data_IF_305670680861
#
_entry.id   IF_305670680861
#
_cell.length_a   1.000
_cell.length_b   1.000
_cell.length_c   1.000
_cell.angle_alpha   90.00
_cell.angle_beta   90.00
_cell.angle_gamma   90.00
#
_symmetry.space_group_name_H-M   'P 1'
#
loop_
_entity.id
_entity.type
_entity.pdbx_description
1 polymer ?
#
# COMPACT_ATOMS: atom_id res chain seq x y z
N UNK A 1 -21.22 25.75 10.06
CA UNK A 1 -20.07 24.59 10.23
C UNK A 1 -20.11 23.85 9.19
N UNK A 2 -19.36 23.95 8.16
CA UNK A 2 -19.26 22.97 6.82
C UNK A 2 -17.88 22.89 6.70
N UNK A 3 -17.05 22.28 7.57
CA UNK A 3 -15.25 22.30 7.25
C UNK A 3 -15.15 20.52 7.32
N UNK A 4 -15.70 20.25 7.59
CA UNK A 4 -15.36 18.12 8.00
C UNK A 4 -15.37 17.45 6.57
N UNK A 5 -16.51 18.35 5.78
CA UNK A 5 -16.40 17.54 4.93
C UNK A 5 -15.63 17.32 3.50
N UNK A 6 -15.30 18.40 3.61
CA UNK A 6 -13.94 18.64 2.34
C UNK A 6 -12.77 17.59 2.65
N UNK A 7 -12.42 17.88 4.07
CA UNK A 7 -11.11 17.18 4.88
C UNK A 7 -10.99 15.92 4.58
N UNK A 8 -12.64 15.57 5.07
CA UNK A 8 -12.47 13.78 4.62
C UNK A 8 -12.48 13.25 3.49
N UNK A 9 -12.39 13.93 2.34
CA UNK A 9 -13.04 13.69 0.73
C UNK A 9 -11.24 13.62 0.28
N UNK A 10 -10.47 14.92 0.47
CA UNK A 10 -9.02 15.22 0.44
C UNK A 10 -8.16 13.92 1.25
N UNK A 11 -8.31 13.37 2.18
CA UNK A 11 -8.05 12.12 3.09
C UNK A 11 -8.11 10.93 2.55
N UNK A 12 -9.22 10.65 1.74
CA UNK A 12 -9.46 9.92 1.19
C UNK A 12 -8.69 9.12 -0.54
N UNK A 13 -8.83 10.53 -1.30
CA UNK A 13 -8.13 10.52 -2.05
C UNK A 13 -7.09 10.99 -1.78
N UNK A 14 -5.74 10.16 -1.03
CA UNK A 14 -4.24 11.07 -0.55
C UNK A 14 -4.45 9.59 -0.45
N UNK A 15 -5.06 8.52 0.48
CA UNK A 15 -4.95 7.08 0.59
C UNK A 15 -5.21 6.40 -0.50
N UNK A 16 -6.50 7.13 -1.36
CA UNK A 16 -6.34 6.24 -2.95
C UNK A 16 -4.81 6.52 -3.69
N UNK A 17 -4.31 7.26 -3.46
CA UNK A 17 -3.01 7.48 -4.40
C UNK A 17 -1.83 7.08 -3.53
N UNK A 18 -1.41 6.87 -2.14
CA UNK A 18 -0.34 6.14 -1.79
C UNK A 18 -0.95 4.38 -1.82
N UNK A 19 -1.91 4.16 -2.22
CA UNK A 19 -1.94 2.54 -2.33
C UNK A 19 -1.89 2.45 -3.96
N UNK A 20 -2.18 3.09 -4.64
CA UNK A 20 -1.77 3.54 -5.95
C UNK A 20 0.00 3.25 -6.45
N UNK A 21 0.17 4.58 -5.93
CA UNK A 21 1.93 4.24 -5.78
C UNK A 21 2.14 3.22 -4.95
N UNK A 22 2.26 2.83 -4.22
CA UNK A 22 2.72 1.63 -3.62
C UNK A 22 2.79 -0.11 -4.89
N UNK A 23 1.25 0.42 -5.77
CA UNK A 23 1.48 -0.95 -5.97
C UNK A 23 2.01 -0.38 -7.40
N UNK A 24 2.36 0.67 -8.13
CA UNK A 24 3.17 0.86 -8.97
C UNK A 24 4.88 0.62 -8.95
N UNK A 25 5.01 0.99 -7.71
CA UNK A 25 6.34 2.00 -7.59
C UNK A 25 7.02 0.46 -6.11
N UNK A 26 6.43 0.53 -4.88
CA UNK A 26 7.09 0.00 -4.14
C UNK A 26 7.10 -1.47 -4.26
N UNK A 27 6.37 -2.08 -4.77
CA UNK A 27 6.15 -3.69 -4.76
C UNK A 27 6.77 -4.49 -5.49
N UNK A 28 6.64 -3.45 -7.19
CA UNK A 28 7.73 -3.93 -8.15
C UNK A 28 9.01 -3.88 -7.03
N UNK A 29 9.73 -2.97 -6.75
CA UNK A 29 10.93 -2.88 -6.02
C UNK A 29 11.28 -4.03 -5.24
N UNK A 30 10.49 -4.13 -4.15
CA UNK A 30 10.38 -5.41 -3.54
C UNK A 30 10.93 -6.68 -3.99
N UNK A 31 10.66 -7.04 -5.46
CA UNK A 31 11.16 -8.06 -5.98
C UNK A 31 12.74 -8.45 -5.94
N UNK A 32 13.42 -7.07 -5.31
CA UNK A 32 15.09 -7.27 -5.75
C UNK A 32 15.86 -7.14 -3.92
N UNK A 33 14.79 -7.87 -3.02
CA UNK A 33 15.01 -8.32 -2.05
C UNK A 33 14.50 -6.76 -1.00
N UNK A 34 13.44 -6.57 0.09
CA UNK A 34 13.60 -5.65 1.12
C UNK A 34 13.77 -5.92 2.20
N UNK A 35 13.33 -5.14 3.37
CA UNK A 35 13.53 -4.96 4.63
C UNK A 35 12.09 -4.96 4.75
N UNK A 36 11.11 -5.37 6.14
CA UNK A 36 10.29 -4.79 7.26
C UNK A 36 10.93 -4.87 8.38
N UNK A 37 10.35 -3.23 8.59
CA UNK A 37 11.13 -2.87 9.96
C UNK A 37 9.64 -3.59 10.87
N UNK A 38 10.29 -4.11 11.72
CA UNK A 38 9.78 -4.40 13.14
C UNK A 38 9.76 -4.17 14.68
N UNK A 39 8.45 -3.90 15.52
CA UNK A 39 9.29 -3.78 16.81
C UNK A 39 10.32 -4.03 17.10
N UNK A 40 10.78 -5.52 17.07
CA UNK A 40 11.81 -5.74 17.29
C UNK A 40 13.11 -5.94 16.54
N UNK A 41 13.32 -5.03 15.39
CA UNK A 41 13.77 -5.03 14.57
C UNK A 41 13.63 -4.81 12.65
N UNK A 42 14.66 -5.11 12.44
CA UNK A 42 14.41 -5.42 10.45
C UNK A 42 14.40 -6.75 10.32
N UNK A 43 13.60 -7.33 9.66
CA UNK A 43 13.46 -8.53 9.03
C UNK A 43 13.76 -8.52 7.30
N UNK A 44 14.94 -8.66 7.10
CA UNK A 44 16.06 -9.11 5.61
C UNK A 44 15.03 -10.25 4.53
N UNK A 45 14.37 -9.33 3.71
CA UNK A 45 13.75 -10.69 2.94
C UNK A 45 14.59 -10.31 1.55
N UNK A 46 15.22 -11.96 1.34
CA UNK A 46 16.00 -11.37 0.04
C UNK A 46 15.92 -11.67 -1.71
N UNK A 47 15.85 -11.69 -2.53
CA UNK A 47 15.60 -11.76 -3.61
C UNK A 47 14.81 -12.87 -4.40
N UNK A 48 15.37 -14.30 -3.76
CA UNK A 48 14.66 -15.23 -3.89
C UNK A 48 13.58 -15.46 -3.09
N UNK A 49 13.30 -15.36 -2.25
CA UNK A 49 11.90 -15.49 -1.21
C UNK A 49 11.47 -14.26 -1.61
N UNK A 50 11.72 -12.70 -1.66
CA UNK A 50 10.34 -11.84 -2.40
C UNK A 50 9.53 -12.13 -3.12
N UNK A 51 9.33 -12.77 -4.16
CA UNK A 51 8.22 -13.09 -5.02
C UNK A 51 6.98 -13.50 -4.24
N UNK A 52 6.92 -14.01 -3.24
CA UNK A 52 5.93 -14.64 -2.41
C UNK A 52 4.96 -13.48 -1.89
N UNK A 53 6.40 -12.99 -1.52
CA UNK A 53 5.45 -11.23 -0.41
C UNK A 53 4.97 -10.53 -1.27
N UNK A 54 5.61 -10.39 -2.30
CA UNK A 54 5.47 -9.24 -3.95
C UNK A 54 3.94 -9.69 -4.30
N UNK A 55 3.79 -11.08 -4.53
CA UNK A 55 2.59 -11.44 -4.58
C UNK A 55 1.00 -11.02 -4.04
N UNK A 56 1.42 -11.29 -2.67
CA UNK A 56 0.45 -11.24 -1.18
C UNK A 56 0.47 -9.41 -1.02
N UNK A 57 1.60 -9.06 -1.53
CA UNK A 57 1.55 -7.18 -0.76
C UNK A 57 0.42 -6.75 -2.18
N UNK A 58 0.71 -7.35 -3.26
CA UNK A 58 -0.04 -6.88 -4.47
C UNK A 58 -1.65 -7.24 -4.41
N UNK A 59 -1.94 -8.72 -3.63
CA UNK A 59 -3.11 -8.95 -3.30
C UNK A 59 -3.99 -8.19 -2.77
N UNK A 60 -3.13 -7.75 -1.41
CA UNK A 60 -3.53 -7.24 0.00
C UNK A 60 -3.94 -5.89 -0.57
N UNK A 61 -2.83 -5.47 -1.70
CA UNK A 61 -3.16 -3.52 -1.88
C UNK A 61 -4.14 -3.64 -2.56
N UNK A 62 -4.48 -4.53 -3.43
CA UNK A 62 -5.78 -4.12 -4.68
C UNK A 62 -6.93 -4.11 -4.30
N UNK A 63 -6.89 -5.46 -3.10
CA UNK A 63 -8.13 -5.28 -2.43
C UNK A 63 -8.44 -4.04 -1.12
N UNK A 64 -7.46 -3.27 -0.60
CA UNK A 64 -7.52 -2.44 -0.04
C UNK A 64 -7.83 -1.31 -0.93
N UNK A 65 -7.08 -0.98 -2.36
CA UNK A 65 -7.79 0.52 -3.46
C UNK A 65 -9.23 0.14 -3.69
N UNK A 66 -9.65 -1.46 -3.73
CA UNK A 66 -11.03 -1.42 -4.29
C UNK A 66 -12.18 -0.91 -3.22
N UNK A 67 -11.90 -1.25 -2.05
CA UNK A 67 -12.68 -0.69 -0.70
C UNK A 67 -12.46 0.93 -0.85
N UNK A 68 -11.18 1.36 -0.92
CA UNK A 68 -11.20 2.66 -0.77
C UNK A 68 -12.00 3.30 -2.17
N UNK A 69 -12.04 2.68 -3.53
CA UNK A 69 -13.09 2.85 -4.97
C UNK A 69 -14.17 3.40 -4.30
N UNK A 70 -15.13 2.22 -3.98
CA UNK A 70 -16.23 1.82 -3.41
C UNK A 70 -16.54 2.72 -2.60
N UNK A 71 -15.51 3.32 -1.90
CA UNK A 71 -16.42 4.33 -0.51
C UNK A 71 -16.06 5.99 -0.92
N UNK A 72 -15.63 6.26 -2.17
CA UNK A 72 -15.39 7.36 -2.80
C UNK A 72 -16.74 7.76 -3.94
N UNK A 73 -16.80 6.29 -4.33
CA UNK A 73 -18.18 6.33 -5.34
C UNK A 73 -19.39 6.73 -4.84
#
# INVERSE_FOLDING_TARGET
MRKNTTATVDAMNAEIDRIGYALAKQVPAMERGFTIQTSYGDLHIDAEDAPRFVALAHSILQKQLKRAEVQHG
#
